data_IF_460414072142
#
_entry.id   IF_460414072142
#
_cell.length_a   1.000
_cell.length_b   1.000
_cell.length_c   1.000
_cell.angle_alpha   90.00
_cell.angle_beta   90.00
_cell.angle_gamma   90.00
#
_symmetry.space_group_name_H-M   'P 1'
#
loop_
_entity.id
_entity.type
_entity.pdbx_description
1 polymer ?
#
# COMPACT_ATOMS: atom_id res chain seq x y z
N UNK A 1 22.59 -61.10 61.20
CA UNK A 1 22.13 -60.83 59.93
C UNK A 1 21.47 -59.66 60.17
N UNK A 2 21.41 -58.57 59.08
CA UNK A 2 21.16 -57.89 59.04
C UNK A 2 20.53 -56.99 57.58
N UNK A 3 19.23 -57.28 57.36
CA UNK A 3 18.62 -56.80 56.22
C UNK A 3 18.71 -55.35 55.56
N UNK A 4 19.47 -54.92 54.87
CA UNK A 4 19.07 -53.43 54.42
C UNK A 4 18.20 -53.35 53.54
N UNK A 5 17.52 -52.06 53.93
CA UNK A 5 16.24 -51.42 52.78
C UNK A 5 17.09 -50.67 51.77
N UNK A 6 16.68 -51.08 50.29
CA UNK A 6 17.36 -50.44 49.30
C UNK A 6 16.06 -49.22 49.07
N UNK A 7 16.04 -48.35 49.17
CA UNK A 7 15.09 -47.04 49.01
C UNK A 7 15.33 -47.10 47.76
N UNK A 8 14.56 -46.91 47.05
CA UNK A 8 14.51 -46.15 45.18
C UNK A 8 13.34 -44.90 45.39
N UNK A 9 14.30 -43.83 45.04
CA UNK A 9 13.82 -42.65 44.98
C UNK A 9 13.28 -42.23 43.47
N UNK A 10 12.19 -42.04 43.14
CA UNK A 10 11.67 -42.14 42.06
C UNK A 10 11.60 -40.20 41.72
N UNK A 11 12.45 -40.25 40.84
CA UNK A 11 12.42 -38.57 40.31
C UNK A 11 11.42 -38.79 39.30
N UNK A 12 10.42 -37.70 39.76
CA UNK A 12 9.30 -37.31 38.82
C UNK A 12 9.95 -36.01 37.89
N UNK A 13 10.37 -36.27 36.63
CA UNK A 13 10.66 -35.19 35.66
C UNK A 13 9.60 -34.62 35.61
N UNK A 14 9.52 -33.14 35.28
CA UNK A 14 8.01 -31.72 35.22
C UNK A 14 8.89 -31.65 33.94
N UNK A 15 8.08 -32.37 32.64
CA UNK A 15 8.44 -32.05 31.62
C UNK A 15 7.46 -30.57 31.33
N UNK A 16 7.95 -29.76 31.17
CA UNK A 16 7.53 -27.76 30.94
C UNK A 16 7.22 -28.62 29.48
N UNK A 17 5.87 -28.53 28.76
CA UNK A 17 5.60 -28.23 27.56
C UNK A 17 5.33 -27.00 27.50
N UNK A 18 6.55 -26.10 26.70
CA UNK A 18 6.46 -24.74 25.82
C UNK A 18 5.28 -24.72 25.01
N UNK A 19 3.66 -24.46 25.35
CA UNK A 19 2.83 -24.40 24.14
C UNK A 19 3.36 -23.01 23.29
N UNK A 20 3.55 -23.31 22.18
CA UNK A 20 3.86 -22.57 21.07
C UNK A 20 2.75 -22.04 20.63
N UNK A 21 1.94 -21.29 20.93
CA UNK A 21 0.43 -20.45 20.18
C UNK A 21 1.48 -20.43 18.95
N UNK A 22 1.07 -21.08 17.94
CA UNK A 22 0.73 -20.19 16.66
C UNK A 22 -0.13 -18.62 16.44
N UNK A 23 0.91 -18.06 16.88
CA UNK A 23 0.28 -16.58 16.50
C UNK A 23 -0.17 -16.52 15.58
N UNK A 24 -1.78 -16.17 15.04
CA UNK A 24 -2.72 -16.40 13.77
C UNK A 24 -2.07 -14.68 13.42
N UNK A 25 -0.90 -15.49 12.10
CA UNK A 25 -0.59 -14.16 11.41
C UNK A 25 -1.81 -13.96 10.88
N UNK A 26 -2.74 -12.91 11.20
CA UNK A 26 -3.74 -12.40 10.44
C UNK A 26 -3.37 -11.63 8.62
N UNK A 27 -2.83 -12.42 8.19
CA UNK A 27 -2.38 -11.87 6.41
C UNK A 27 -3.72 -10.88 6.55
N UNK A 28 -2.91 -9.57 6.53
CA UNK A 28 -3.64 -9.01 5.84
C UNK A 28 -4.36 -9.05 4.24
N UNK A 29 -5.40 -9.09 4.39
CA UNK A 29 -5.99 -9.77 3.01
C UNK A 29 -6.71 -8.44 2.58
N UNK A 30 -6.15 -7.83 1.39
CA UNK A 30 -6.64 -6.94 1.03
C UNK A 30 -6.49 -5.47 1.34
N UNK A 31 -7.00 -4.12 0.43
CA UNK A 31 -6.92 -2.82 0.74
C UNK A 31 -7.87 -2.61 1.82
N UNK A 32 -8.55 -2.24 2.87
CA UNK A 32 -9.61 -2.13 4.00
C UNK A 32 -10.21 -0.72 3.55
N UNK A 33 -10.99 -0.54 4.02
CA UNK A 33 -12.14 0.84 4.11
C UNK A 33 -11.81 1.72 3.37
N UNK A 34 -11.46 0.99 1.88
CA UNK A 34 -11.83 1.98 0.90
C UNK A 34 -10.01 2.88 0.36
N UNK A 35 -9.00 2.66 1.48
CA UNK A 35 -8.19 3.19 1.28
C UNK A 35 -7.09 1.99 0.35
N UNK A 36 -6.27 2.39 -0.58
CA UNK A 36 -5.10 1.54 -1.75
C UNK A 36 -3.90 2.39 -1.04
N UNK A 37 -3.20 1.58 0.30
CA UNK A 37 -1.77 2.48 0.86
C UNK A 37 -0.37 2.17 0.27
N UNK A 38 -0.22 0.84 -1.01
CA UNK A 38 0.83 0.40 -1.47
C UNK A 38 0.18 0.52 -3.11
N UNK A 39 1.57 0.33 -3.15
CA UNK A 39 1.42 0.06 -5.03
C UNK A 39 0.50 -0.99 -5.40
N UNK A 40 0.33 -2.40 -4.22
CA UNK A 40 -0.35 -3.47 -4.59
C UNK A 40 -1.84 -3.70 -3.86
N UNK A 41 -1.93 -2.30 -3.10
CA UNK A 41 -3.30 -2.54 -2.46
C UNK A 41 -2.84 -2.63 -0.69
N UNK A 42 -1.60 -3.49 -0.68
CA UNK A 42 -1.47 -3.83 0.83
C UNK A 42 0.09 -4.31 0.31
N UNK A 43 0.25 -4.10 2.06
CA UNK A 43 1.72 -5.22 2.14
C UNK A 43 2.00 -5.92 1.66
N UNK A 44 1.44 -7.26 1.61
CA UNK A 44 1.11 -8.02 0.96
C UNK A 44 1.03 -8.33 -1.03
N UNK A 45 0.39 -7.31 -1.39
CA UNK A 45 0.57 -6.81 -3.38
C UNK A 45 -0.65 -7.91 -3.82
N UNK A 46 -1.47 -7.93 -2.71
CA UNK A 46 -2.94 -8.94 -3.08
C UNK A 46 -3.32 -8.26 -4.20
N UNK A 47 -3.62 -6.84 -4.45
CA UNK A 47 -4.20 -5.92 -5.76
C UNK A 47 -5.85 -6.22 -5.01
N UNK A 48 -6.18 -6.60 -4.11
CA UNK A 48 -7.92 -6.56 -3.95
C UNK A 48 -8.14 -5.75 -2.62
N UNK A 49 -9.57 -5.40 -2.86
CA UNK A 49 -9.77 -4.79 -1.66
C UNK A 49 -11.28 -5.12 -2.03
N UNK A 50 -11.86 -5.34 -0.36
CA UNK A 50 -12.96 -6.09 -0.66
C UNK A 50 -14.50 -4.93 -0.50
N UNK A 51 -14.33 -5.01 -2.09
CA UNK A 51 -15.47 -3.06 -2.04
C UNK A 51 -16.51 -4.15 -3.08
N UNK A 52 -17.87 -3.74 -2.82
CA UNK A 52 -19.33 -4.66 -3.58
C UNK A 52 -20.14 -3.56 -3.90
N UNK A 53 -19.56 -2.81 -3.80
CA UNK A 53 -20.49 -1.36 -4.67
C UNK A 53 -20.62 -2.14 -6.21
N UNK A 54 -20.07 -2.57 -7.12
CA UNK A 54 -19.44 -2.72 -8.37
C UNK A 54 -19.48 -4.07 -8.61
N UNK A 55 -21.02 -4.93 -9.47
CA UNK A 55 -20.94 -6.42 -9.20
C UNK A 55 -21.35 -5.75 -10.78
N UNK A 56 -21.59 -7.31 -11.33
CA UNK A 56 -22.17 -7.87 -12.34
C UNK A 56 -23.21 -6.85 -13.31
N UNK A 57 -24.18 -6.71 -12.04
CA UNK A 57 -25.64 -6.25 -12.58
C UNK A 57 -25.33 -4.20 -13.02
N UNK A 58 -24.58 -4.11 -12.42
CA UNK A 58 -24.49 -2.31 -12.15
C UNK A 58 -23.17 -2.16 -13.27
N UNK A 59 -22.68 -3.27 -13.38
CA UNK A 59 -20.95 -2.33 -14.44
C UNK A 59 -21.14 -1.69 -15.25
N UNK A 60 -22.42 -2.13 -16.10
CA UNK A 60 -22.92 -1.32 -17.28
C UNK A 60 -23.29 0.30 -16.95
N UNK A 61 -23.70 0.57 -15.92
CA UNK A 61 -24.04 1.95 -14.93
C UNK A 61 -22.77 2.92 -14.89
N UNK A 62 -21.79 2.32 -14.88
CA UNK A 62 -20.81 3.34 -14.65
C UNK A 62 -20.42 4.19 -15.61
N UNK A 63 -20.53 5.76 -14.88
CA UNK A 63 -20.23 6.98 -15.96
C UNK A 63 -18.63 7.54 -14.99
N UNK A 64 -17.91 8.38 -15.78
CA UNK A 64 -16.85 8.93 -15.70
C UNK A 64 -16.98 10.09 -14.43
N UNK A 65 -16.84 9.90 -13.17
CA UNK A 65 -16.99 11.26 -12.08
C UNK A 65 -16.44 12.48 -12.33
N UNK A 66 -15.25 12.11 -12.79
CA UNK A 66 -13.90 12.91 -13.30
C UNK A 66 -12.57 12.63 -13.85
N UNK A 67 -12.42 13.74 -14.47
CA UNK A 67 -10.80 13.28 -15.03
C UNK A 67 -9.79 14.47 -15.02
N UNK A 68 -8.73 14.07 -14.05
CA UNK A 68 -7.59 14.46 -13.32
C UNK A 68 -7.12 14.74 -14.35
N UNK A 69 -6.08 15.94 -15.35
CA UNK A 69 -5.17 15.89 -16.14
C UNK A 69 -3.53 16.94 -15.66
N UNK A 70 -2.80 16.49 -15.88
CA UNK A 70 -1.33 16.23 -15.91
C UNK A 70 -0.32 17.64 -16.52
N UNK A 71 -1.22 17.93 -17.63
CA UNK A 71 -0.82 18.80 -18.52
C UNK A 71 0.05 20.38 -18.16
N UNK A 72 -0.47 20.75 -16.70
CA UNK A 72 -0.15 22.20 -16.51
C UNK A 72 1.25 21.41 -15.17
N UNK A 73 1.71 20.73 -14.90
CA UNK A 73 3.05 20.26 -13.96
C UNK A 73 4.24 19.89 -14.69
N UNK A 74 4.28 21.14 -16.03
CA UNK A 74 6.09 20.78 -16.14
C UNK A 74 6.27 21.51 -17.79
N UNK A 75 6.66 21.74 -18.63
CA UNK A 75 7.17 22.17 -20.13
C UNK A 75 6.24 21.58 -20.54
N UNK A 76 6.55 20.29 -20.53
CA UNK A 76 6.11 19.16 -21.71
C UNK A 76 4.54 18.85 -20.98
N UNK A 77 3.56 18.28 -21.90
CA UNK A 77 2.53 17.21 -21.69
C UNK A 77 3.27 15.82 -20.98
N UNK A 78 2.52 15.43 -20.54
CA UNK A 78 2.99 13.87 -20.13
C UNK A 78 1.88 13.33 -20.88
N UNK A 79 2.65 12.71 -22.20
CA UNK A 79 2.42 11.68 -22.67
C UNK A 79 2.64 10.26 -22.40
N UNK A 80 3.02 10.20 -21.40
CA UNK A 80 3.68 8.43 -21.20
C UNK A 80 3.72 8.52 -19.67
N UNK A 81 2.18 8.57 -19.07
CA UNK A 81 1.75 8.63 -18.12
C UNK A 81 1.55 6.62 -17.27
N UNK A 82 2.40 6.38 -15.78
CA UNK A 82 2.25 5.15 -15.76
C UNK A 82 2.61 5.22 -13.93
N UNK A 83 2.34 5.99 -13.55
CA UNK A 83 1.57 5.92 -12.20
C UNK A 83 0.71 5.40 -12.14
N UNK A 84 0.40 4.75 -10.33
CA UNK A 84 -0.29 3.85 -9.42
C UNK A 84 -0.32 4.90 -8.71
N UNK A 85 -1.50 5.49 -8.12
CA UNK A 85 -2.13 5.97 -7.40
C UNK A 85 -2.10 6.04 -6.11
N UNK A 86 -1.85 6.18 -5.03
CA UNK A 86 -2.38 5.71 -4.04
C UNK A 86 -3.71 6.19 -3.14
N UNK A 87 -4.20 5.92 -1.94
CA UNK A 87 -5.45 6.18 -1.30
C UNK A 87 -5.11 6.29 -0.17
N UNK A 88 -4.79 7.22 0.63
CA UNK A 88 -4.56 7.56 2.51
C UNK A 88 -5.09 8.30 2.90
N UNK A 89 -5.93 8.14 4.05
CA UNK A 89 -6.76 8.45 5.04
C UNK A 89 -7.41 9.60 3.94
N UNK A 90 -8.48 9.12 2.91
CA UNK A 90 -9.70 9.58 1.88
C UNK A 90 -8.82 10.43 1.47
N UNK A 91 -7.24 10.48 0.32
CA UNK A 91 -6.72 11.66 0.31
C UNK A 91 -6.21 10.66 -1.06
N UNK A 92 -6.32 11.20 -2.38
CA UNK A 92 -5.44 10.09 -3.46
C UNK A 92 -4.32 11.09 -3.99
N UNK A 93 -3.10 10.28 -3.67
CA UNK A 93 -1.81 10.65 -4.40
C UNK A 93 -1.14 10.01 -5.27
N UNK A 94 -0.55 10.95 -6.16
CA UNK A 94 0.12 10.95 -7.50
C UNK A 94 1.30 11.62 -7.57
N UNK A 95 2.23 11.13 -8.68
CA UNK A 95 3.32 12.04 -9.15
C UNK A 95 2.87 12.19 -10.54
N UNK A 96 3.28 13.64 -11.07
CA UNK A 96 3.03 14.17 -12.28
C UNK A 96 3.58 14.70 -12.76
N UNK A 97 3.43 14.99 -14.26
CA UNK A 97 4.27 15.87 -14.83
C UNK A 97 5.70 15.65 -14.74
N UNK A 98 6.68 16.63 -16.10
CA UNK A 98 8.14 16.18 -16.18
C UNK A 98 8.85 16.62 -14.98
N UNK A 99 8.45 17.54 -13.80
CA UNK A 99 9.05 17.44 -13.00
C UNK A 99 8.92 16.67 -11.70
N UNK A 100 8.40 15.54 -11.69
CA UNK A 100 8.03 14.89 -10.76
C UNK A 100 7.15 15.05 -9.23
N UNK A 101 6.30 15.80 -9.55
CA UNK A 101 6.09 16.86 -8.51
C UNK A 101 4.87 15.61 -7.80
N UNK A 102 4.74 15.48 -6.51
CA UNK A 102 3.76 14.79 -5.83
C UNK A 102 2.54 15.76 -5.63
N UNK A 103 1.19 15.31 -6.09
CA UNK A 103 -0.13 15.55 -6.43
C UNK A 103 -0.84 15.04 -4.84
N UNK A 104 -1.75 15.65 -4.00
CA UNK A 104 -2.96 15.32 -3.43
C UNK A 104 -4.25 15.54 -3.84
N UNK A 105 -4.88 14.60 -4.16
CA UNK A 105 -6.31 15.15 -4.76
C UNK A 105 -7.79 14.46 -3.94
N UNK A 106 -8.73 15.18 -4.09
CA UNK A 106 -10.00 14.98 -3.31
C UNK A 106 -10.35 13.85 -4.42
N UNK A 107 -10.80 12.76 -3.99
CA UNK A 107 -10.79 11.26 -4.75
C UNK A 107 -12.64 11.66 -5.06
N UNK A 108 -13.31 12.43 -4.74
CA UNK A 108 -14.61 12.84 -4.67
C UNK A 108 -14.92 13.65 -6.06
N UNK A 109 -14.14 14.61 -6.26
CA UNK A 109 -14.02 15.98 -6.71
C UNK A 109 -12.98 15.89 -7.95
N UNK A 110 -12.15 15.05 -7.78
CA UNK A 110 -10.84 15.15 -8.62
C UNK A 110 -10.14 16.91 -8.45
N UNK A 111 -10.60 17.46 -6.90
CA UNK A 111 -9.88 18.82 -7.45
C UNK A 111 -8.57 18.64 -6.38
N UNK A 112 -7.33 19.28 -6.90
CA UNK A 112 -6.19 19.14 -6.59
C UNK A 112 -5.88 19.82 -5.45
N UNK A 113 -6.01 19.53 -4.33
CA UNK A 113 -5.74 20.00 -2.63
C UNK A 113 -4.49 20.42 -2.07
N UNK A 114 -3.41 20.02 -3.15
CA UNK A 114 -1.55 20.58 -3.38
C UNK A 114 -1.28 20.14 -4.47
N UNK A 115 0.37 20.58 -4.24
CA UNK A 115 1.35 20.37 -5.04
C UNK A 115 2.86 20.77 -4.68
N UNK A 116 3.12 19.06 -4.66
CA UNK A 116 4.92 19.57 -4.14
C UNK A 116 5.92 18.93 -5.09
N UNK A 117 6.36 20.43 -5.28
CA UNK A 117 7.88 19.92 -6.13
C UNK A 117 9.20 20.23 -5.06
N UNK A 118 9.88 19.33 -5.89
CA UNK A 118 11.27 19.27 -5.58
C UNK A 118 12.34 19.91 -6.43
N UNK A 119 12.55 21.16 -6.42
CA UNK A 119 13.98 21.48 -6.70
C UNK A 119 14.97 21.08 -6.82
N UNK A 120 15.46 19.95 -7.95
CA UNK A 120 16.60 19.11 -7.96
C UNK A 120 17.65 20.09 -8.61
N UNK A 121 17.54 20.85 -9.02
CA UNK A 121 18.63 21.96 -9.78
C UNK A 121 19.13 21.03 -11.12
N UNK A 122 20.65 21.08 -11.38
CA UNK A 122 21.35 20.76 -12.02
C UNK A 122 20.99 19.30 -12.53
N UNK A 123 20.71 18.39 -11.25
CA UNK A 123 20.90 17.28 -11.44
C UNK A 123 19.55 16.92 -12.08
N UNK A 124 18.58 17.39 -11.55
CA UNK A 124 17.31 17.24 -12.57
C UNK A 124 16.91 17.12 -13.97
N UNK A 125 18.04 18.50 -14.25
CA UNK A 125 18.02 18.94 -15.82
C UNK A 125 18.79 17.44 -16.54
N UNK A 126 20.01 17.07 -15.86
CA UNK A 126 20.79 16.10 -16.44
C UNK A 126 20.22 14.75 -16.35
N UNK A 127 18.80 14.40 -15.69
CA UNK A 127 17.94 13.05 -15.30
C UNK A 127 17.53 12.73 -16.58
N UNK A 128 18.20 11.00 -16.97
CA UNK A 128 17.65 10.95 -18.02
C UNK A 128 16.36 10.51 -18.17
N UNK A 129 15.54 10.52 -17.23
CA UNK A 129 14.04 9.87 -17.23
C UNK A 129 13.51 11.63 -16.64
N UNK A 130 12.61 12.64 -17.19
CA UNK A 130 11.89 13.62 -16.64
C UNK A 130 10.62 13.68 -16.65
N UNK A 131 9.84 12.27 -16.51
CA UNK A 131 8.71 12.34 -16.52
C UNK A 131 7.94 11.90 -15.01
N UNK A 132 7.08 11.50 -14.84
CA UNK A 132 6.23 11.36 -13.28
C UNK A 132 6.74 10.12 -12.31
N UNK A 133 7.74 9.46 -13.08
CA UNK A 133 7.76 7.96 -12.48
C UNK A 133 6.79 7.19 -12.02
N UNK A 134 6.96 6.77 -11.35
CA UNK A 134 5.81 5.08 -10.96
C UNK A 134 4.67 5.48 -10.11
N UNK A 135 4.90 6.18 -9.14
CA UNK A 135 3.63 6.53 -8.24
C UNK A 135 4.68 6.90 -7.01
N UNK A 136 4.25 7.05 -5.65
CA UNK A 136 4.31 7.34 -4.10
C UNK A 136 4.15 6.16 -3.61
N UNK A 137 5.01 5.93 -2.57
CA UNK A 137 5.04 4.55 -1.44
C UNK A 137 5.56 5.14 -0.12
#
# INVERSE_FOLDING_TARGET
MRLGKVIHGFVTGAVLSVGVFPGSALAQYGATDGEWSYYGGDAGSTKYAPLDQINGDNFNDLEVAWTWQTENFGPRPENYYRVTPIMVNGVLYATAGSRRAVVAIDPTTGETLWVYRYDEGRRGEAAPRLNSGRGVA
#
